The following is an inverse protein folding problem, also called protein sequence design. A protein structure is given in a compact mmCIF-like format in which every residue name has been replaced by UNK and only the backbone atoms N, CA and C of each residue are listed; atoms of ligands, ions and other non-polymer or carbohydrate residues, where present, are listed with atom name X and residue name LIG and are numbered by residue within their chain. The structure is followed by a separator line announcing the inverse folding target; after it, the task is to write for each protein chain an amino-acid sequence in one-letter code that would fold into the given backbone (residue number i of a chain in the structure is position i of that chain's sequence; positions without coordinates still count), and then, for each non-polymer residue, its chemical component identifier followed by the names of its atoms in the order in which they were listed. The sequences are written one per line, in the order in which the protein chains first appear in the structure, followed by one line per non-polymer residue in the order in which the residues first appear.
data_IF_281560051877
#
_entry.id   IF_281560051877
#
_cell.length_a   1.000
_cell.length_b   1.000
_cell.length_c   1.000
_cell.angle_alpha   90.00
_cell.angle_beta   90.00
_cell.angle_gamma   90.00
#
_symmetry.space_group_name_H-M   'P 1'
#
loop_
_entity.id
_entity.type
_entity.pdbx_description
1 polymer ?
#
# COMPACT_ATOMS: atom_id res chain seq x y z
N UNK A 1 21.33 -25.40 -36.27
CA UNK A 1 21.02 -25.11 -34.89
C UNK A 1 20.73 -23.98 -34.38
N UNK A 2 19.15 -23.85 -34.01
CA UNK A 2 18.21 -23.01 -33.78
C UNK A 2 17.32 -23.91 -32.57
N UNK A 3 17.75 -23.25 -31.01
CA UNK A 3 17.67 -23.58 -29.70
C UNK A 3 17.50 -22.50 -28.94
N UNK A 4 16.56 -21.17 -29.11
CA UNK A 4 16.91 -20.16 -28.44
C UNK A 4 15.05 -19.07 -28.67
N UNK A 5 14.02 -19.69 -28.23
CA UNK A 5 13.09 -18.72 -28.41
C UNK A 5 11.56 -19.14 -27.78
N UNK A 6 11.46 -20.31 -27.34
CA UNK A 6 10.15 -20.97 -26.83
C UNK A 6 10.19 -20.74 -25.14
N UNK A 7 10.74 -20.73 -24.58
CA UNK A 7 10.69 -20.48 -23.23
C UNK A 7 10.33 -19.46 -22.53
N UNK A 8 10.45 -18.15 -23.38
CA UNK A 8 9.91 -16.73 -22.64
C UNK A 8 8.59 -16.26 -22.65
N UNK A 9 8.10 -17.06 -23.56
CA UNK A 9 6.31 -16.92 -23.91
C UNK A 9 5.21 -16.87 -22.78
N UNK A 10 5.86 -18.52 -22.19
CA UNK A 10 4.95 -19.27 -21.09
C UNK A 10 4.28 -18.06 -19.80
N UNK A 11 5.61 -17.78 -19.18
CA UNK A 11 5.24 -16.59 -18.22
C UNK A 11 4.37 -15.59 -18.83
N UNK A 12 4.75 -15.15 -19.68
CA UNK A 12 3.81 -13.57 -20.10
C UNK A 12 2.66 -13.83 -20.22
N UNK A 13 1.89 -15.35 -20.88
CA UNK A 13 0.52 -15.55 -21.21
C UNK A 13 0.06 -15.62 -19.63
N UNK A 14 0.98 -16.37 -18.94
CA UNK A 14 -0.07 -16.77 -17.65
C UNK A 14 -0.01 -15.65 -16.77
N UNK A 15 1.19 -14.69 -16.84
CA UNK A 15 0.69 -12.63 -15.70
C UNK A 15 -0.27 -12.69 -16.47
N UNK A 16 -0.53 -12.97 -17.96
CA UNK A 16 -2.13 -11.92 -18.46
C UNK A 16 -2.83 -12.60 -17.87
N UNK A 17 -2.91 -13.82 -17.84
CA UNK A 17 -4.26 -15.02 -17.15
C UNK A 17 -4.74 -14.25 -16.17
N UNK A 18 -3.88 -14.40 -14.80
CA UNK A 18 -3.60 -14.13 -13.64
C UNK A 18 -4.46 -12.79 -13.41
N UNK A 19 -3.76 -11.60 -14.26
CA UNK A 19 -3.93 -10.06 -14.00
C UNK A 19 -5.62 -10.47 -14.54
N UNK A 20 -6.12 -10.82 -15.64
CA UNK A 20 -7.68 -11.26 -16.09
C UNK A 20 -8.55 -11.35 -15.33
N UNK A 21 -7.83 -12.58 -14.49
CA UNK A 21 -8.49 -12.90 -13.08
C UNK A 21 -8.51 -12.33 -11.98
N UNK A 22 -7.83 -11.01 -12.04
CA UNK A 22 -8.08 -10.07 -10.70
C UNK A 22 -7.18 -10.81 -9.77
N UNK A 23 -5.70 -11.88 -10.37
CA UNK A 23 -5.30 -12.33 -8.79
C UNK A 23 -3.96 -11.64 -8.97
N UNK A 24 -3.84 -10.52 -8.26
CA UNK A 24 -2.82 -9.93 -8.60
C UNK A 24 -1.37 -10.38 -7.89
N UNK A 25 -1.61 -10.42 -6.59
CA UNK A 25 -0.80 -11.50 -6.14
C UNK A 25 0.28 -12.27 -6.62
N UNK A 26 -0.51 -13.55 -7.44
CA UNK A 26 -0.02 -14.53 -8.16
C UNK A 26 0.79 -14.12 -9.11
N UNK A 27 -0.07 -12.91 -10.03
CA UNK A 27 1.00 -11.98 -11.11
C UNK A 27 2.34 -11.63 -10.89
N UNK A 28 2.22 -10.83 -9.59
CA UNK A 28 3.55 -10.38 -9.12
C UNK A 28 4.88 -10.93 -8.58
N UNK A 29 4.07 -12.00 -8.25
CA UNK A 29 4.95 -13.46 -7.40
C UNK A 29 5.58 -13.70 -9.11
N UNK A 30 5.40 -13.84 -9.92
CA UNK A 30 5.41 -14.89 -11.45
C UNK A 30 6.52 -13.86 -11.65
N UNK A 31 6.15 -12.49 -12.20
CA UNK A 31 6.65 -11.34 -12.83
C UNK A 31 8.21 -11.22 -11.87
N UNK A 32 8.52 -11.24 -10.79
CA UNK A 32 9.33 -11.42 -9.56
C UNK A 32 9.87 -12.31 -9.98
N UNK A 33 9.62 -13.71 -10.17
CA UNK A 33 10.46 -14.69 -10.78
C UNK A 33 11.08 -14.91 -11.69
N UNK A 34 10.39 -14.67 -13.08
CA UNK A 34 10.82 -14.34 -14.34
C UNK A 34 11.18 -13.65 -15.10
N UNK A 35 11.12 -12.51 -14.63
CA UNK A 35 11.79 -11.01 -15.33
C UNK A 35 10.84 -11.00 -15.99
N UNK A 36 9.39 -11.38 -16.38
CA UNK A 36 8.29 -11.32 -17.70
C UNK A 36 8.09 -9.62 -17.96
N UNK A 37 8.00 -9.25 -19.10
CA UNK A 37 7.10 -7.94 -19.37
C UNK A 37 5.71 -7.73 -18.90
N UNK A 38 5.02 -7.13 -18.93
CA UNK A 38 3.41 -6.93 -18.28
C UNK A 38 2.92 -6.33 -19.50
N UNK A 39 1.75 -7.62 -20.04
CA UNK A 39 1.12 -6.44 -20.20
C UNK A 39 0.18 -5.39 -20.11
N UNK A 40 0.28 -4.41 -20.98
CA UNK A 40 -0.25 -3.41 -20.05
C UNK A 40 -1.48 -2.75 -20.58
N UNK A 41 -2.11 -3.98 -21.47
CA UNK A 41 -3.50 -3.47 -22.07
C UNK A 41 -4.12 -4.54 -20.50
N UNK A 42 -3.51 -5.40 -20.44
CA UNK A 42 -4.49 -6.39 -19.10
C UNK A 42 -4.48 -5.14 -17.99
N UNK A 43 -3.42 -4.90 -17.08
CA UNK A 43 -2.75 -4.11 -16.48
C UNK A 43 -3.47 -2.90 -16.20
N UNK A 44 -3.99 -2.01 -17.30
CA UNK A 44 -4.36 -0.65 -17.68
C UNK A 44 -6.23 -1.25 -17.47
N UNK A 45 -6.62 -2.25 -17.95
CA UNK A 45 -7.98 -2.70 -18.03
C UNK A 45 -8.09 -3.39 -16.84
N UNK A 46 -7.72 -3.65 -15.38
CA UNK A 46 -7.34 -4.13 -14.20
C UNK A 46 -7.78 -2.77 -13.28
N UNK A 47 -6.56 -1.48 -13.54
CA UNK A 47 -6.97 0.00 -12.61
C UNK A 47 -7.94 0.22 -13.24
N UNK A 48 -8.92 0.40 -14.14
CA UNK A 48 -9.71 0.83 -14.84
C UNK A 48 -10.86 0.22 -13.82
N UNK A 49 -11.06 -0.69 -13.71
CA UNK A 49 -12.03 -2.58 -13.22
C UNK A 49 -11.44 -1.53 -11.56
N UNK A 50 -10.43 -1.58 -11.02
CA UNK A 50 -10.15 -1.54 -9.23
C UNK A 50 -10.92 0.36 -9.62
N UNK A 51 -11.06 1.01 -10.25
CA UNK A 51 -11.09 2.64 -9.80
C UNK A 51 -12.66 2.64 -10.12
N UNK A 52 -12.88 1.76 -11.19
CA UNK A 52 -14.60 2.20 -11.23
C UNK A 52 -15.54 0.98 -9.84
N UNK A 53 -14.47 0.45 -9.15
CA UNK A 53 -15.28 -0.31 -7.97
C UNK A 53 -15.28 0.06 -6.88
N UNK A 54 -14.11 0.90 -6.28
CA UNK A 54 -13.53 1.93 -5.83
C UNK A 54 -14.48 3.05 -5.58
N UNK A 55 -14.84 3.03 -6.55
CA UNK A 55 -15.78 4.37 -7.01
C UNK A 55 -17.54 4.17 -6.53
N UNK A 56 -17.86 3.25 -6.76
CA UNK A 56 -18.74 2.41 -6.38
C UNK A 56 -19.43 2.14 -5.28
N UNK A 57 -18.41 1.44 -4.83
CA UNK A 57 -18.26 0.93 -2.83
C UNK A 57 -18.38 2.19 -2.14
N UNK A 58 -17.54 3.38 -2.33
CA UNK A 58 -17.25 4.88 -1.89
C UNK A 58 -18.86 5.39 -1.83
N UNK A 59 -19.32 5.27 -3.11
CA UNK A 59 -20.99 5.66 -2.90
C UNK A 59 -22.02 4.78 -2.11
N UNK A 60 -21.77 3.75 -2.31
CA UNK A 60 -22.41 3.17 -1.30
C UNK A 60 -22.00 3.13 0.38
N UNK A 61 -21.06 3.47 0.34
CA UNK A 61 -20.79 3.98 1.96
C UNK A 61 -19.36 3.39 2.78
N UNK A 62 -19.20 2.12 1.78
CA UNK A 62 -17.95 0.80 1.80
C UNK A 62 -16.79 1.72 2.07
N UNK A 63 -16.39 2.88 2.78
CA UNK A 63 -14.84 3.68 2.92
C UNK A 63 -13.81 2.55 2.53
N UNK A 64 -13.80 0.89 3.76
CA UNK A 64 -12.32 0.19 3.35
C UNK A 64 -12.12 -0.21 2.39
N UNK A 65 -13.15 -0.56 1.52
CA UNK A 65 -13.41 -1.64 0.31
C UNK A 65 -12.92 -0.68 -0.82
N UNK A 66 -13.65 0.59 -0.80
CA UNK A 66 -13.50 1.43 -1.74
C UNK A 66 -11.70 1.95 -1.40
N UNK A 67 -11.17 2.04 -0.27
CA UNK A 67 -9.79 2.47 -0.12
C UNK A 67 -8.73 1.04 -0.23
N UNK A 68 -9.01 -0.20 -0.13
CA UNK A 68 -8.57 -1.20 -0.93
C UNK A 68 -8.71 -1.48 -2.50
N UNK A 69 -9.82 -1.08 -2.50
CA UNK A 69 -9.28 -1.00 -4.19
C UNK A 69 -9.06 0.07 -5.39
N UNK A 70 -8.78 1.34 -4.25
CA UNK A 70 -8.06 2.31 -5.06
C UNK A 70 -6.46 1.87 -4.59
N UNK A 71 -6.13 1.60 -3.46
CA UNK A 71 -4.45 0.74 -3.30
C UNK A 71 -3.84 -0.29 -4.47
N UNK A 72 -4.90 -1.17 -4.75
CA UNK A 72 -4.68 -1.85 -5.68
C UNK A 72 -4.58 -1.11 -7.05
N UNK A 73 -5.19 -0.34 -7.58
CA UNK A 73 -5.05 0.28 -9.05
C UNK A 73 -4.07 1.73 -8.72
N UNK A 74 -3.47 1.91 -7.89
CA UNK A 74 -2.25 3.08 -7.51
C UNK A 74 -0.91 1.64 -7.69
N UNK A 75 -1.28 0.19 -6.98
CA UNK A 75 -0.03 -0.54 -7.38
C UNK A 75 0.08 -0.69 -8.51
N UNK A 76 -0.41 -1.47 -9.07
CA UNK A 76 -0.82 -1.64 -10.56
C UNK A 76 -0.29 -0.81 -11.34
N UNK A 77 -0.59 0.68 -10.87
CA UNK A 77 -0.32 1.90 -12.10
C UNK A 77 1.43 1.60 -11.56
N UNK A 78 1.93 1.63 -10.23
CA UNK A 78 3.65 1.66 -10.16
C UNK A 78 4.15 0.28 -10.95
N UNK A 79 3.53 -1.28 -10.64
CA UNK A 79 3.81 -2.02 -11.77
C UNK A 79 3.86 -1.78 -13.32
N UNK A 80 3.25 -1.28 -13.76
CA UNK A 80 3.05 -0.53 -15.11
C UNK A 80 4.11 0.15 -15.88
N UNK A 81 4.85 1.14 -14.53
CA UNK A 81 5.92 2.28 -14.83
C UNK A 81 6.93 1.46 -14.29
N UNK A 82 7.06 1.11 -13.41
CA UNK A 82 8.47 0.83 -12.90
C UNK A 82 8.95 -0.80 -12.66
N UNK A 83 7.69 -1.88 -13.52
CA UNK A 83 7.92 -3.71 -12.82
C UNK A 83 7.78 -3.45 -11.61
N UNK A 84 7.99 -4.53 -10.80
CA UNK A 84 7.19 -5.03 -9.90
C UNK A 84 8.65 -5.05 -8.41
N UNK A 85 8.51 -3.60 -7.93
CA UNK A 85 8.92 -2.98 -7.08
C UNK A 85 8.40 -2.78 -5.92
N UNK A 86 8.49 -3.50 -5.02
CA UNK A 86 7.76 -3.29 -3.57
C UNK A 86 7.82 -1.90 -3.09
N UNK A 87 9.24 -1.21 -2.63
CA UNK A 87 8.87 0.10 -1.94
C UNK A 87 8.14 1.14 -3.00
N UNK A 88 8.02 0.71 -4.11
CA UNK A 88 6.60 1.83 -4.96
C UNK A 88 5.45 1.48 -5.07
N UNK A 89 5.26 0.01 -4.85
CA UNK A 89 3.97 -0.12 -5.15
C UNK A 89 2.94 -0.35 -3.77
N UNK A 90 3.48 -0.13 -2.91
CA UNK A 90 3.30 0.23 -1.13
C UNK A 90 3.60 1.64 -1.24
N UNK A 91 2.72 2.46 -0.42
CA UNK A 91 2.57 3.54 -0.15
C UNK A 91 3.28 3.47 1.27
N UNK A 92 4.12 4.79 1.39
CA UNK A 92 4.62 5.23 2.61
C UNK A 92 3.68 5.52 3.37
N UNK A 93 3.43 6.22 3.12
CA UNK A 93 1.94 6.94 4.10
C UNK A 93 0.54 7.04 3.23
N UNK A 94 0.05 6.23 4.73
CA UNK A 94 -1.24 5.62 4.42
C UNK A 94 -2.29 6.70 5.35
N UNK A 95 -2.63 8.09 4.97
CA UNK A 95 -3.35 9.03 5.99
C UNK A 95 -4.32 9.80 4.94
N UNK A 96 -5.24 9.73 4.82
CA UNK A 96 -6.69 10.70 4.43
C UNK A 96 -6.46 11.87 4.41
N UNK A 97 -6.40 12.92 4.00
CA UNK A 97 -7.07 14.48 4.40
C UNK A 97 -8.04 14.51 5.42
N UNK A 98 -8.03 15.43 6.32
CA UNK A 98 -9.25 15.32 7.11
C UNK A 98 -9.33 13.94 7.89
N UNK A 99 -8.91 13.18 7.93
CA UNK A 99 -9.04 12.23 9.19
C UNK A 99 -8.15 13.04 10.05
N UNK A 100 -9.15 11.96 11.30
CA UNK A 100 -8.90 12.47 12.86
C UNK A 100 -9.01 10.71 13.43
N UNK A 101 -7.89 10.43 13.98
CA UNK A 101 -8.12 8.60 14.85
C UNK A 101 -6.50 8.20 15.03
N UNK A 102 -6.34 7.03 14.90
CA UNK A 102 -5.15 6.35 15.30
C UNK A 102 -4.36 6.39 13.65
N UNK A 103 -3.11 6.42 14.08
CA UNK A 103 -1.61 5.59 13.28
C UNK A 103 -1.13 4.92 14.06
N UNK A 104 -0.45 4.18 12.86
CA UNK A 104 0.61 2.84 13.60
C UNK A 104 1.80 3.15 12.52
N UNK A 105 2.70 3.36 13.23
CA UNK A 105 4.05 3.18 12.20
C UNK A 105 4.35 1.65 12.21
N UNK A 106 4.87 1.15 10.91
CA UNK A 106 5.55 -0.01 10.96
C UNK A 106 6.48 -0.36 9.89
N UNK A 107 7.39 -1.42 10.53
CA UNK A 107 8.79 -1.90 9.26
C UNK A 107 8.28 -2.76 8.83
N UNK A 108 8.89 -2.78 7.64
CA UNK A 108 8.42 -3.78 6.38
C UNK A 108 9.53 -4.43 6.11
N UNK A 109 10.21 -5.73 6.59
CA UNK A 109 11.16 -6.65 5.91
C UNK A 109 11.43 -7.65 5.01
N UNK A 110 11.63 -8.09 4.73
CA UNK A 110 12.22 -9.05 3.68
C UNK A 110 10.46 -8.71 2.36
N UNK A 111 10.43 -9.99 1.82
CA UNK A 111 9.51 -9.68 0.13
C UNK A 111 9.93 -9.08 -0.85
N UNK A 112 11.18 -8.34 -0.71
CA UNK A 112 12.22 -7.36 -1.41
C UNK A 112 11.98 -5.84 -0.65
N UNK A 113 11.46 -5.71 0.69
CA UNK A 113 11.74 -4.41 1.65
C UNK A 113 12.76 -4.52 1.53
N UNK A 114 13.57 -3.05 2.23
CA UNK A 114 15.24 -2.92 2.59
C UNK A 114 14.68 -2.28 3.42
N UNK A 115 13.53 -2.53 4.70
CA UNK A 115 13.68 -2.02 6.37
C UNK A 115 12.86 -0.54 5.95
N UNK A 116 11.31 -0.76 5.37
CA UNK A 116 10.87 -0.16 4.57
C UNK A 116 9.85 0.73 6.01
N UNK A 117 10.10 2.04 6.76
CA UNK A 117 8.88 2.78 7.55
C UNK A 117 8.57 3.13 6.96
N UNK A 118 6.74 2.42 7.31
CA UNK A 118 5.32 3.02 6.80
C UNK A 118 4.84 3.77 7.88
N UNK A 119 3.67 4.85 7.40
CA UNK A 119 2.97 5.30 8.40
C UNK A 119 1.30 4.34 7.73
N UNK A 120 0.43 3.73 8.81
CA UNK A 120 -0.57 3.64 8.04
C UNK A 120 -1.73 4.19 9.65
N UNK A 121 -3.03 4.47 9.03
CA UNK A 121 -3.93 4.58 9.46
C UNK A 121 -5.33 4.15 9.50
N UNK A 122 -6.14 4.33 10.38
CA UNK A 122 -7.73 3.16 10.04
C UNK A 122 -8.74 3.35 11.34
N UNK A 123 -9.65 2.89 11.38
CA UNK A 123 -10.55 3.50 12.21
C UNK A 123 -11.09 2.70 13.70
N UNK A 124 -10.24 1.76 13.47
CA UNK A 124 -9.68 0.46 13.89
C UNK A 124 -8.74 0.36 15.18
N UNK A 125 -8.87 -0.37 15.96
CA UNK A 125 -7.56 -0.23 17.49
C UNK A 125 -6.50 -0.53 16.24
N UNK A 126 -5.34 0.08 16.99
CA UNK A 126 -4.03 -0.42 16.78
C UNK A 126 -3.50 -1.95 15.63
N UNK A 127 -4.15 -2.53 16.47
CA UNK A 127 -3.58 -4.31 16.32
C UNK A 127 -4.60 -4.50 15.21
N UNK A 128 -5.82 -3.95 14.60
CA UNK A 128 -6.48 -4.41 13.62
C UNK A 128 -6.20 -3.49 12.44
N UNK A 129 -5.01 -2.30 12.71
CA UNK A 129 -4.74 -1.11 11.55
C UNK A 129 -3.11 -2.67 11.11
N UNK A 130 -2.84 -2.89 12.34
CA UNK A 130 -1.82 -3.84 11.77
C UNK A 130 -2.27 -5.31 11.32
N UNK A 131 -3.39 -5.93 11.18
CA UNK A 131 -3.71 -6.86 11.00
C UNK A 131 -4.05 -6.36 9.55
N UNK A 132 -4.85 -5.04 9.03
CA UNK A 132 -5.37 -4.65 7.81
C UNK A 132 -4.23 -4.54 7.13
N UNK A 133 -3.14 -3.91 7.54
CA UNK A 133 -1.35 -3.34 6.64
C UNK A 133 -0.97 -4.99 6.21
N UNK A 134 -1.08 -6.07 7.09
CA UNK A 134 -0.43 -7.88 6.56
C UNK A 134 -1.27 -7.99 5.43
N UNK A 135 -2.64 -7.88 5.53
CA UNK A 135 -3.73 -8.29 4.85
C UNK A 135 -3.20 -7.47 3.50
N UNK A 136 -3.42 -6.33 3.24
CA UNK A 136 -2.77 -5.42 2.36
C UNK A 136 -1.60 -5.54 1.72
N UNK A 137 -0.56 -5.58 2.62
CA UNK A 137 0.76 -6.01 1.56
C UNK A 137 0.62 -7.32 0.96
N UNK A 138 0.34 -8.42 1.56
CA UNK A 138 -0.25 -9.87 1.20
C UNK A 138 -0.78 -9.57 -0.36
N UNK A 139 -1.83 -8.89 0.05
CA UNK A 139 -3.12 -8.76 -1.49
C UNK A 139 -2.46 -7.74 -2.32
N UNK A 140 -1.32 -7.54 -2.22
CA UNK A 140 -0.54 -6.17 -2.90
C UNK A 140 0.88 -7.36 -3.85
N UNK A 141 0.74 -8.69 -3.34
CA UNK A 141 1.52 -9.39 -4.07
C UNK A 141 2.81 -9.67 -2.83
N UNK A 142 3.35 -9.74 -1.91
CA UNK A 142 3.96 -9.66 -0.81
C UNK A 142 3.67 -10.52 0.39
N UNK A 143 3.38 -11.50 0.22
CA UNK A 143 2.92 -12.46 0.89
C UNK A 143 4.37 -12.90 1.77
N UNK A 144 5.48 -12.62 1.83
CA UNK A 144 7.04 -13.10 2.58
C UNK A 144 7.42 -12.33 3.14
N UNK A 145 6.72 -10.48 2.88
CA UNK A 145 7.31 -9.39 3.90
C UNK A 145 6.52 -9.48 5.31
N UNK A 146 7.26 -9.15 5.77
CA UNK A 146 7.15 -9.05 7.41
C UNK A 146 6.48 -7.39 8.03
N UNK A 147 5.56 -6.99 8.40
CA UNK A 147 5.63 -6.20 9.30
C UNK A 147 5.08 -5.72 10.69
N UNK A 148 6.22 -5.44 11.13
CA UNK A 148 6.68 -5.26 12.27
C UNK A 148 5.91 -3.84 12.72
N UNK A 149 5.26 -3.92 13.95
CA UNK A 149 4.46 -2.40 14.75
C UNK A 149 5.95 -1.61 15.19
N UNK A 150 6.50 -0.58 14.81
CA UNK A 150 7.21 0.53 15.66
C UNK A 150 6.04 0.88 16.97
N UNK A 151 5.24 1.69 16.95
CA UNK A 151 4.00 1.52 17.97
C UNK A 151 3.53 3.41 17.28
N UNK A 152 2.58 3.50 18.16
CA UNK A 152 0.96 4.05 17.67
C UNK A 152 1.11 5.58 17.95
N UNK A 153 0.57 6.23 17.94
CA UNK A 153 -0.12 7.80 18.03
C UNK A 153 -1.52 7.72 17.42
N UNK A 154 -1.97 9.18 17.83
CA UNK A 154 -3.30 9.68 16.97
C UNK A 154 -3.08 10.96 16.15
N UNK A 155 -3.86 11.03 14.84
CA UNK A 155 -3.73 12.35 14.17
C UNK A 155 -4.87 13.19 14.11
N UNK A 156 -4.86 14.18 13.63
CA UNK A 156 -6.11 14.93 13.01
C UNK A 156 -5.54 16.52 12.35
N UNK A 157 -6.37 16.93 11.52
CA UNK A 157 -6.21 17.94 10.77
C UNK A 157 -6.92 19.03 11.62
N UNK A 158 -6.21 20.20 11.62
CA UNK A 158 -6.71 21.43 12.42
C UNK A 158 -7.52 22.31 11.72
N UNK A 159 -8.24 23.07 12.23
CA UNK A 159 -8.98 24.07 12.07
C UNK A 159 -8.05 24.91 10.59
N UNK A 160 -7.07 25.16 11.01
CA UNK A 160 -5.86 26.12 10.38
C UNK A 160 -5.29 25.02 9.32
N UNK A 161 -5.78 24.35 9.12
CA UNK A 161 -5.08 23.37 7.69
C UNK A 161 -3.95 22.51 8.31
N UNK A 162 -3.40 22.97 9.77
CA UNK A 162 -1.99 22.04 10.28
C UNK A 162 -2.51 20.21 10.30
N UNK A 163 -1.68 19.43 10.71
CA UNK A 163 -1.84 18.12 11.14
C UNK A 163 -1.18 18.38 12.37
N UNK A 164 -2.06 17.54 13.16
CA UNK A 164 -1.28 16.81 14.48
C UNK A 164 -1.21 15.98 15.04
N UNK A 165 -0.17 15.55 16.14
CA UNK A 165 0.50 14.36 16.32
C UNK A 165 0.44 13.96 17.42
N UNK A 166 -0.33 13.14 18.45
CA UNK A 166 -0.15 13.38 19.85
C UNK A 166 -0.82 11.58 20.41
N UNK A 167 -0.53 11.51 21.30
CA UNK A 167 -0.74 10.31 22.33
C UNK A 167 -0.13 9.17 22.01
N UNK A 168 -0.34 8.10 22.42
CA UNK A 168 0.61 6.92 22.61
C UNK A 168 -0.31 5.78 22.41
N UNK A 169 0.30 4.59 21.62
CA UNK A 169 -0.70 3.51 21.52
C UNK A 169 -0.49 2.36 23.00
N UNK A 170 -1.78 2.01 23.61
CA UNK A 170 -2.02 1.12 24.52
C UNK A 170 -1.51 -0.48 24.35
N UNK A 171 -1.45 -1.24 23.16
CA UNK A 171 -1.27 -2.51 22.41
C UNK A 171 0.32 -2.10 22.13
N UNK A 172 0.95 -1.05 21.73
CA UNK A 172 2.29 -0.91 20.83
C UNK A 172 3.14 -0.06 21.46
N UNK A 173 2.96 0.55 22.50
CA UNK A 173 3.56 2.14 22.92
C UNK A 173 3.44 3.28 22.05
N UNK A 174 4.22 4.09 22.34
CA UNK A 174 4.51 5.70 21.75
C UNK A 174 5.53 5.27 20.36
N UNK A 175 5.28 6.00 19.24
CA UNK A 175 6.19 5.73 17.88
C UNK A 175 7.11 6.90 17.99
N UNK A 176 7.77 6.57 17.36
CA UNK A 176 8.80 7.70 16.50
C UNK A 176 7.93 8.86 16.28
N UNK A 177 7.53 9.98 17.08
CA UNK A 177 6.18 11.15 16.68
C UNK A 177 7.25 11.83 15.37
N UNK A 178 8.85 12.27 15.29
CA UNK A 178 9.16 13.27 14.38
C UNK A 178 9.40 12.08 13.36
N UNK A 179 8.97 10.79 13.09
CA UNK A 179 9.61 9.81 11.92
C UNK A 179 8.19 10.19 11.42
N UNK A 180 7.18 9.62 11.98
CA UNK A 180 5.50 10.01 11.84
C UNK A 180 5.40 11.66 10.66
N UNK A 181 5.64 12.45 11.56
CA UNK A 181 5.93 13.78 11.06
C UNK A 181 6.45 13.93 9.86
N UNK A 182 7.44 13.48 9.37
CA UNK A 182 8.56 13.57 8.65
C UNK A 182 7.41 12.90 7.23
N UNK A 183 7.33 11.42 7.68
CA UNK A 183 6.27 10.85 6.32
C UNK A 183 4.74 11.53 6.37
N UNK A 184 4.29 12.30 7.28
CA UNK A 184 3.27 12.79 6.90
C UNK A 184 3.56 14.04 6.03
N UNK A 185 4.37 15.19 6.29
CA UNK A 185 5.33 16.39 5.88
C UNK A 185 5.38 15.88 4.28
N UNK A 186 5.97 14.72 3.75
CA UNK A 186 6.11 14.21 2.34
C UNK A 186 4.80 13.94 1.99
N UNK A 187 3.73 13.50 2.48
CA UNK A 187 2.27 12.78 1.74
C UNK A 187 1.75 14.21 1.56
N UNK A 188 1.96 15.55 2.68
CA UNK A 188 0.93 16.53 2.49
C UNK A 188 2.29 17.86 2.51
N UNK A 189 3.04 17.94 1.59
CA UNK A 189 4.60 19.43 1.48
C UNK A 189 3.62 20.34 2.06
N UNK A 190 2.32 21.11 1.66
CA UNK A 190 1.96 22.26 1.59
C UNK A 190 1.13 22.64 2.99
N UNK A 191 1.40 21.38 3.90
CA UNK A 191 0.70 21.50 5.39
C UNK A 191 1.63 21.33 6.40
N UNK A 192 1.41 22.13 7.71
CA UNK A 192 2.48 22.07 8.64
C UNK A 192 2.12 20.89 9.75
N UNK A 193 3.09 20.11 10.01
CA UNK A 193 2.97 18.82 10.88
C UNK A 193 3.52 19.34 12.21
N UNK A 194 2.34 19.33 13.40
CA UNK A 194 2.80 19.64 14.82
C UNK A 194 2.94 17.90 15.41
N UNK A 195 3.42 18.61 16.44
CA UNK A 195 4.18 17.12 17.21
C UNK A 195 3.79 17.70 19.07
N UNK A 196 2.59 17.05 19.81
CA UNK A 196 2.07 17.21 21.34
C UNK A 196 2.04 16.28 21.83
N UNK A 197 2.49 16.41 23.37
CA UNK A 197 3.27 15.43 23.96
C UNK A 197 1.69 14.59 24.22
#
# INVERSE_FOLDING_TARGET
MKTGSESQRIPEVEVTRLLREMRLEAAIRLLRGTGGEVDSAAVKAMIMGYETQASRMQAEGETGEARRLARRAAALNELLLHGPQPARMVAETELLEGYVGRILLVLLTGGGFDDTVCLRSGDGWHREILHNTRAEIADLGFPEAQVHPLGGAYVGFDSDGSVVIWGTSDEYGGCDKEQAARLIARAYPEKKVRIEE
#
